data_IF_537943023774
#
_entry.id   IF_537943023774
#
_cell.length_a   1.000
_cell.length_b   1.000
_cell.length_c   1.000
_cell.angle_alpha   90.00
_cell.angle_beta   90.00
_cell.angle_gamma   90.00
#
_symmetry.space_group_name_H-M   'P 1'
#
loop_
_entity.id
_entity.type
_entity.pdbx_description
1 polymer ?
#
# COMPACT_ATOMS: atom_id res chain seq x y z
N UNK A 1 -4.76 5.28 8.28
CA UNK A 1 -4.85 6.38 7.43
C UNK A 1 -5.73 7.54 7.69
N UNK A 2 -5.48 9.11 7.71
CA UNK A 2 -5.82 10.22 8.35
C UNK A 2 -7.38 10.66 8.52
N UNK A 3 -7.68 9.67 7.32
CA UNK A 3 -9.54 10.36 7.26
C UNK A 3 -10.57 8.97 7.19
N UNK A 4 -9.90 8.22 7.49
CA UNK A 4 -10.68 6.90 7.60
C UNK A 4 -12.19 6.69 8.69
N UNK A 5 -11.97 7.64 9.52
CA UNK A 5 -12.57 7.95 10.27
C UNK A 5 -13.67 8.96 10.16
N UNK A 6 -13.79 9.67 8.55
CA UNK A 6 -14.55 9.95 7.47
C UNK A 6 -14.90 9.24 6.51
N UNK A 7 -14.10 8.80 5.70
CA UNK A 7 -14.42 7.99 4.55
C UNK A 7 -14.65 6.37 4.97
N UNK A 8 -14.13 5.50 6.08
CA UNK A 8 -14.30 4.59 6.01
C UNK A 8 -13.66 3.43 4.82
N UNK A 9 -12.98 3.82 4.14
CA UNK A 9 -12.00 3.37 3.51
C UNK A 9 -11.28 1.74 3.34
N UNK A 10 -11.01 1.55 5.20
CA UNK A 10 -9.99 0.86 5.71
C UNK A 10 -11.11 0.24 6.68
N UNK A 11 -11.32 -1.52 6.41
CA UNK A 11 -12.62 -1.68 7.50
C UNK A 11 -11.84 -3.28 7.26
N UNK A 12 -12.37 -4.09 8.89
CA UNK A 12 -12.18 -5.24 9.37
C UNK A 12 -11.95 -6.20 8.06
N UNK A 13 -10.80 -7.21 8.58
CA UNK A 13 -10.61 -8.04 7.32
C UNK A 13 -9.95 -7.68 5.98
N UNK A 14 -9.69 -5.96 6.05
CA UNK A 14 -9.36 -5.29 4.95
C UNK A 14 -7.71 -4.93 5.33
N UNK A 15 -6.92 -4.37 4.52
CA UNK A 15 -5.20 -3.91 5.02
C UNK A 15 -5.02 -3.55 3.61
N UNK A 16 -4.41 -1.87 3.86
CA UNK A 16 -3.97 -1.06 2.81
C UNK A 16 -2.41 -1.52 3.12
N UNK A 17 -1.93 -1.52 1.84
CA UNK A 17 -0.29 -0.97 1.71
C UNK A 17 -0.02 0.27 0.89
N UNK A 18 0.53 1.00 1.68
CA UNK A 18 1.57 2.03 1.28
C UNK A 18 2.87 1.65 0.83
N UNK A 19 3.62 1.86 -0.82
CA UNK A 19 4.58 0.98 -0.85
C UNK A 19 5.33 2.57 -1.66
N UNK A 20 6.36 2.73 -0.69
CA UNK A 20 6.94 3.96 -1.21
C UNK A 20 8.23 4.02 -1.65
N UNK A 21 8.50 4.27 -3.23
CA UNK A 21 9.74 4.10 -3.86
C UNK A 21 10.51 5.68 -3.66
N UNK A 22 11.97 5.31 -3.41
CA UNK A 22 12.92 6.68 -3.95
C UNK A 22 13.29 6.76 -2.59
N UNK A 23 13.63 5.86 -1.41
CA UNK A 23 13.65 6.03 -0.57
C UNK A 23 15.42 6.19 0.01
N UNK A 24 16.13 6.61 1.23
CA UNK A 24 15.58 7.75 1.96
C UNK A 24 15.57 9.11 1.59
N UNK A 25 15.62 9.06 -0.11
CA UNK A 25 15.75 10.64 -1.32
C UNK A 25 16.99 9.98 -2.34
N UNK A 26 17.02 9.28 -2.93
CA UNK A 26 17.64 8.98 -3.70
C UNK A 26 16.91 8.88 -5.26
N UNK A 27 15.21 8.65 -4.89
CA UNK A 27 14.44 9.11 -6.02
C UNK A 27 14.07 7.81 -6.93
N UNK A 28 13.51 7.60 -7.46
CA UNK A 28 12.74 6.21 -8.28
C UNK A 28 12.42 7.32 -10.18
N UNK A 29 12.77 5.94 -10.74
CA UNK A 29 12.15 5.94 -11.97
C UNK A 29 10.46 5.77 -12.06
N UNK A 30 9.71 5.66 -12.98
CA UNK A 30 8.15 5.01 -13.02
C UNK A 30 8.47 3.46 -13.62
N UNK A 31 9.31 3.06 -14.03
CA UNK A 31 9.43 1.77 -14.38
C UNK A 31 9.67 0.92 -12.95
N UNK A 32 10.02 1.47 -12.58
CA UNK A 32 10.47 0.69 -11.16
C UNK A 32 9.05 0.69 -10.18
N UNK A 33 8.37 2.01 -10.36
CA UNK A 33 6.91 2.17 -9.82
C UNK A 33 6.32 1.01 -10.31
N UNK A 34 6.20 0.99 -11.60
CA UNK A 34 5.51 -0.14 -12.30
C UNK A 34 5.91 -1.62 -12.39
N UNK A 35 6.78 -1.60 -12.06
CA UNK A 35 7.35 -3.41 -11.67
C UNK A 35 6.81 -3.84 -10.35
N UNK A 36 6.49 -2.37 -9.41
CA UNK A 36 5.74 -2.80 -8.11
C UNK A 36 4.58 -2.54 -7.89
N UNK A 37 3.95 -1.64 -9.07
CA UNK A 37 2.56 -1.94 -9.12
C UNK A 37 1.92 -3.02 -9.64
N UNK A 38 2.55 -3.57 -11.04
CA UNK A 38 2.48 -4.68 -11.22
C UNK A 38 2.07 -6.22 -10.60
N UNK A 39 3.52 -6.00 -9.82
CA UNK A 39 3.64 -7.06 -8.40
C UNK A 39 2.07 -7.28 -7.60
N UNK A 40 1.70 -5.99 -7.17
CA UNK A 40 0.11 -5.90 -6.49
C UNK A 40 -1.01 -6.19 -7.13
N UNK A 41 -0.73 -5.60 -8.77
CA UNK A 41 -1.60 -5.95 -9.52
C UNK A 41 -2.18 -7.39 -9.52
N UNK A 42 -1.08 -8.20 -9.82
CA UNK A 42 -1.32 -10.09 -10.20
C UNK A 42 -2.31 -10.23 -9.08
N UNK A 43 -1.84 -9.85 -7.69
CA UNK A 43 -2.36 -10.73 -6.32
C UNK A 43 -3.89 -9.84 -6.15
N UNK A 44 -4.01 -9.38 -7.63
CA UNK A 44 -5.68 -8.07 -7.17
C UNK A 44 -5.92 -7.59 -6.20
N UNK A 45 -4.97 -6.81 -6.02
CA UNK A 45 -4.56 -5.09 -5.32
C UNK A 45 -5.79 -4.71 -6.29
N UNK A 46 -6.57 -3.62 -4.88
CA UNK A 46 -7.26 -2.60 -5.52
C UNK A 46 -6.73 -0.75 -5.22
N UNK A 47 -6.41 -0.42 -6.59
CA UNK A 47 -5.24 0.74 -6.41
C UNK A 47 -6.47 1.88 -5.97
N UNK A 48 -6.01 3.05 -4.80
CA UNK A 48 -6.44 4.34 -4.60
C UNK A 48 -6.84 4.80 -5.68
N UNK A 49 -8.09 5.38 -6.47
CA UNK A 49 -8.12 5.93 -7.48
C UNK A 49 -8.02 7.36 -7.13
N UNK A 50 -7.83 7.97 -6.05
CA UNK A 50 -7.23 9.65 -5.90
C UNK A 50 -5.78 9.54 -5.78
N UNK A 51 -4.95 8.77 -5.84
CA UNK A 51 -3.64 8.52 -5.41
C UNK A 51 -3.07 9.07 -6.98
N UNK A 52 -2.10 9.64 -6.82
CA UNK A 52 -1.33 9.92 -7.64
C UNK A 52 -0.77 9.02 -8.63
N UNK A 53 -0.31 8.13 -8.19
CA UNK A 53 0.52 6.93 -9.49
C UNK A 53 -0.37 5.93 -10.07
N UNK A 54 -1.65 6.43 -9.37
CA UNK A 54 -3.02 5.41 -10.20
C UNK A 54 -3.47 6.41 -11.05
N UNK A 55 -3.33 7.68 -10.98
CA UNK A 55 -3.86 8.33 -12.44
C UNK A 55 -2.78 8.42 -13.53
N UNK A 56 -1.39 7.97 -13.50
CA UNK A 56 -0.71 7.37 -14.00
C UNK A 56 -1.13 6.26 -14.92
N UNK A 57 -1.39 5.36 -14.40
CA UNK A 57 -2.14 4.04 -15.14
C UNK A 57 -2.75 4.33 -16.08
N UNK A 58 -2.43 3.48 -17.27
CA UNK A 58 -3.17 3.52 -18.95
C UNK A 58 -4.91 3.57 -18.46
N UNK A 59 -4.96 2.28 -17.53
CA UNK A 59 -6.68 2.16 -17.19
C UNK A 59 -6.00 1.27 -16.02
N UNK A 60 -6.96 1.94 -14.65
CA UNK A 60 -6.93 1.32 -13.35
C UNK A 60 -7.36 -0.44 -13.45
N UNK A 61 -7.59 -0.97 -14.38
CA UNK A 61 -7.91 -2.33 -14.48
C UNK A 61 -6.47 -2.96 -15.72
N UNK A 62 -5.75 -1.84 -15.96
CA UNK A 62 -4.77 -2.06 -16.93
C UNK A 62 -3.52 -3.00 -16.22
N UNK A 63 -3.02 -2.06 -14.85
CA UNK A 63 -2.13 -2.41 -14.01
C UNK A 63 -0.77 -2.14 -14.57
N UNK A 64 -0.84 -1.16 -15.07
CA UNK A 64 0.46 -0.48 -15.73
C UNK A 64 0.28 0.91 -16.44
N UNK A 65 1.53 1.40 -15.77
CA UNK A 65 1.41 3.18 -16.24
C UNK A 65 1.47 3.05 -17.64
N UNK A 66 1.43 4.75 -18.20
CA UNK A 66 1.72 5.03 -19.04
C UNK A 66 3.17 4.91 -19.54
N UNK A 67 3.39 4.47 -21.08
CA UNK A 67 4.58 4.19 -21.03
C UNK A 67 5.50 5.84 -21.63
N UNK A 68 5.07 6.77 -21.62
CA UNK A 68 5.29 8.08 -21.88
C UNK A 68 5.96 9.01 -20.44
N UNK A 69 5.85 8.13 -19.48
CA UNK A 69 6.13 8.55 -17.97
C UNK A 69 7.69 7.26 -17.42
N UNK A 70 7.45 6.46 -17.71
CA UNK A 70 8.21 5.54 -17.33
C UNK A 70 9.77 5.86 -16.94
N UNK A 71 10.16 6.31 -17.98
CA UNK A 71 11.54 6.66 -17.65
C UNK A 71 11.51 7.98 -16.90
N UNK A 72 10.25 8.75 -16.64
CA UNK A 72 10.72 9.81 -16.17
C UNK A 72 11.01 9.97 -14.18
N UNK A 73 12.31 10.25 -14.02
CA UNK A 73 11.96 10.39 -12.42
C UNK A 73 11.75 11.46 -11.38
N UNK A 74 11.18 10.79 -10.22
CA UNK A 74 10.57 11.36 -9.67
C UNK A 74 11.08 11.40 -7.96
N UNK A 75 10.98 11.88 -6.77
CA UNK A 75 11.70 12.65 -5.40
C UNK A 75 11.50 11.23 -4.87
N UNK A 76 10.51 10.45 -5.06
CA UNK A 76 9.02 9.87 -3.62
C UNK A 76 7.86 9.88 -4.47
N UNK A 77 7.33 8.27 -5.02
CA UNK A 77 6.04 7.92 -5.70
C UNK A 77 5.53 6.56 -4.74
N UNK A 78 4.32 6.92 -4.49
CA UNK A 78 3.50 6.16 -3.50
C UNK A 78 2.77 4.98 -4.06
N UNK A 79 2.83 3.63 -4.57
CA UNK A 79 1.80 2.68 -4.69
C UNK A 79 0.78 2.88 -3.36
N UNK A 80 -0.56 3.27 -3.94
CA UNK A 80 -0.96 2.65 -2.30
C UNK A 80 -2.57 1.98 -2.87
N UNK A 81 -2.51 0.73 -2.50
CA UNK A 81 -3.82 0.08 -2.53
C UNK A 81 -4.14 -0.75 -1.48
N UNK A 82 -5.01 -1.66 -2.10
CA UNK A 82 -6.04 -2.56 -0.38
C UNK A 82 -6.22 -3.95 -0.93
N UNK A 83 -6.31 -4.83 0.20
CA UNK A 83 -6.15 -5.81 0.03
C UNK A 83 -7.45 -6.79 0.90
N UNK A 84 -8.23 -7.94 0.93
CA UNK A 84 -8.18 -8.78 2.11
C UNK A 84 -7.27 -9.07 2.74
N UNK A 85 -7.29 -9.35 4.09
CA UNK A 85 -5.89 -9.08 4.73
C UNK A 85 -5.23 -11.10 4.76
N UNK A 86 -6.40 -12.05 3.88
CA UNK A 86 -5.50 -13.57 3.61
C UNK A 86 -4.83 -13.34 2.46
N UNK A 87 -4.93 -12.34 1.77
CA UNK A 87 -3.61 -11.66 0.93
C UNK A 87 -2.28 -11.29 1.20
N UNK A 88 -2.45 -10.55 2.56
CA UNK A 88 -0.70 -9.63 3.20
C UNK A 88 -0.01 -10.50 3.30
N UNK A 89 0.17 -11.90 3.44
CA UNK A 89 0.88 -12.44 3.36
C UNK A 89 1.50 -13.02 1.79
N UNK A 90 0.74 -13.07 0.63
CA UNK A 90 0.95 -13.38 -0.12
C UNK A 90 2.39 -12.08 -1.27
N UNK A 91 1.18 -10.88 -0.67
CA UNK A 91 1.59 -9.56 -1.21
C UNK A 91 2.66 -9.27 -0.53
N UNK A 92 3.29 -9.34 0.95
CA UNK A 92 5.01 -9.06 1.07
C UNK A 92 5.60 -9.78 0.71
N UNK A 93 5.34 -10.93 0.38
CA UNK A 93 6.36 -12.32 -0.14
C UNK A 93 6.89 -11.31 -1.55
N UNK A 94 5.66 -11.01 -2.02
CA UNK A 94 5.78 -10.64 -3.60
C UNK A 94 6.58 -9.21 -3.66
N UNK A 95 6.26 -8.46 -3.10
CA UNK A 95 7.28 -7.12 -2.56
C UNK A 95 8.82 -7.29 -1.93
N UNK A 96 9.29 -8.62 -1.20
CA UNK A 96 10.29 -8.81 -1.06
C UNK A 96 10.96 -9.15 -2.55
N UNK A 97 10.18 -10.19 -3.44
CA UNK A 97 10.75 -10.36 -4.66
C UNK A 97 11.04 -9.36 -5.69
N UNK A 98 10.07 -8.35 -5.65
CA UNK A 98 10.38 -7.21 -6.91
C UNK A 98 11.54 -6.03 -5.92
N UNK A 99 11.62 -6.33 -5.01
CA UNK A 99 12.89 -5.70 -4.50
C UNK A 99 14.06 -6.43 -5.12
N UNK A 100 14.66 -7.49 -5.07
CA UNK A 100 15.41 -7.41 -6.16
C UNK A 100 15.50 -6.77 -7.52
N UNK A 101 14.15 -6.52 -8.05
CA UNK A 101 14.06 -6.14 -9.96
C UNK A 101 14.19 -4.65 -9.83
N UNK A 102 14.30 -3.52 -8.68
CA UNK A 102 14.41 -2.21 -8.94
C UNK A 102 15.75 -1.70 -8.61
N UNK A 103 15.96 -0.44 -9.27
CA UNK A 103 17.10 0.15 -8.75
C UNK A 103 16.95 1.23 -7.91
N UNK A 104 15.81 1.41 -7.22
CA UNK A 104 16.08 1.85 -5.44
C UNK A 104 14.98 1.19 -5.00
N UNK A 105 15.20 2.39 -3.42
CA UNK A 105 15.06 1.61 -2.34
C UNK A 105 13.98 2.09 -1.90
N UNK A 106 12.70 1.09 -1.54
CA UNK A 106 11.09 1.66 -0.76
C UNK A 106 11.08 1.19 0.19
N UNK A 107 9.72 1.77 1.15
CA UNK A 107 9.49 1.17 2.11
C UNK A 107 8.01 0.87 2.20
N UNK A 108 7.38 0.06 3.13
CA UNK A 108 6.30 -0.69 2.82
C UNK A 108 5.66 -0.81 4.47
N UNK A 109 4.66 -0.01 4.16
CA UNK A 109 3.21 0.71 5.21
C UNK A 109 2.18 -0.43 5.22
N UNK A 110 1.93 -0.97 6.43
CA UNK A 110 0.85 -1.56 6.50
C UNK A 110 -0.52 -0.91 7.44
N UNK A 111 -1.98 -0.52 6.81
CA UNK A 111 -3.16 0.34 7.16
C UNK A 111 -3.81 -0.68 7.84
N UNK A 112 -4.33 -0.81 8.93
CA UNK A 112 -5.47 -1.75 9.20
C UNK A 112 -6.02 -1.31 10.19
N UNK A 113 -7.48 -1.65 10.74
CA UNK A 113 -8.04 -1.15 12.12
C UNK A 113 -7.40 -1.99 13.11
N UNK A 114 -7.55 -1.74 14.17
CA UNK A 114 -7.15 -2.10 15.44
C UNK A 114 -8.19 -3.22 16.26
N UNK A 115 -7.73 -4.12 16.40
CA UNK A 115 -9.01 -4.77 17.09
C UNK A 115 -9.58 -4.71 18.34
N UNK A 116 -10.97 -5.05 18.72
CA UNK A 116 -11.15 -4.30 19.89
C UNK A 116 -10.68 -4.88 21.51
N UNK A 117 -9.77 -5.93 20.89
CA UNK A 117 -8.81 -6.42 21.83
C UNK A 117 -7.33 -5.34 22.31
N UNK A 118 -7.41 -4.52 21.34
CA UNK A 118 -6.30 -3.66 20.58
C UNK A 118 -5.04 -4.45 19.81
N UNK A 119 -4.90 -5.66 19.25
CA UNK A 119 -4.47 -5.78 18.44
C UNK A 119 -4.59 -5.60 17.72
N UNK A 120 -3.07 -5.91 16.75
CA UNK A 120 -3.26 -4.82 15.16
C UNK A 120 -3.58 -6.49 14.25
N UNK A 121 -4.24 -6.81 13.54
CA UNK A 121 -4.35 -8.08 12.67
C UNK A 121 -3.06 -8.47 12.05
N UNK A 122 -2.40 -7.54 11.28
CA UNK A 122 -1.35 -7.59 10.47
C UNK A 122 0.37 -8.18 11.29
N UNK A 123 0.34 -8.50 12.64
CA UNK A 123 1.34 -8.67 13.60
C UNK A 123 1.76 -9.79 13.41
N UNK A 124 0.35 -10.82 13.54
CA UNK A 124 1.11 -12.39 13.46
C UNK A 124 1.77 -12.64 12.00
N UNK A 125 1.36 -12.05 10.60
CA UNK A 125 1.43 -12.60 9.39
C UNK A 125 2.91 -11.34 9.60
N UNK A 126 3.65 -10.91 10.15
CA UNK A 126 4.80 -9.96 10.06
C UNK A 126 6.06 -11.08 10.73
N UNK A 127 5.07 -11.63 11.89
CA UNK A 127 6.30 -12.12 12.63
C UNK A 127 6.48 -13.41 12.34
N UNK A 128 5.58 -14.04 11.01
CA UNK A 128 5.25 -15.39 10.45
C UNK A 128 6.33 -15.05 8.88
N UNK A 129 6.51 -13.56 8.84
CA UNK A 129 7.06 -13.74 7.89
C UNK A 129 8.83 -13.19 8.10
N UNK A 130 8.62 -13.14 9.42
CA UNK A 130 10.04 -12.62 9.99
C UNK A 130 10.81 -11.19 9.82
N UNK A 131 9.41 -10.34 9.38
CA UNK A 131 9.31 -9.08 9.13
C UNK A 131 9.29 -8.17 10.45
N UNK A 132 10.37 -7.22 10.79
CA UNK A 132 10.25 -6.26 12.20
C UNK A 132 9.31 -5.27 11.78
N UNK A 133 7.97 -5.34 13.33
CA UNK A 133 7.47 -3.97 12.58
C UNK A 133 7.96 -2.63 14.04
N UNK A 134 7.79 -1.54 12.48
CA UNK A 134 8.66 -0.31 13.70
C UNK A 134 7.41 0.40 14.63
N UNK A 135 7.81 1.09 15.50
CA UNK A 135 6.77 1.51 16.14
C UNK A 135 6.25 3.48 15.51
N UNK A 136 6.63 3.77 14.97
CA UNK A 136 6.64 5.09 14.36
C UNK A 136 5.37 4.86 13.14
N UNK A 137 4.54 4.33 13.62
CA UNK A 137 3.36 4.46 12.32
C UNK A 137 2.14 5.77 13.27
N UNK A 138 1.22 5.79 12.06
CA UNK A 138 0.51 6.92 12.98
C UNK A 138 -1.12 6.18 12.81
N UNK A 139 -1.54 6.51 14.06
CA UNK A 139 -2.74 6.07 14.72
C UNK A 139 -3.68 7.36 14.10
N UNK A 140 -5.16 6.83 13.80
CA UNK A 140 -6.15 7.57 13.77
C UNK A 140 -7.19 7.39 14.62
N UNK A 141 -7.51 8.68 15.40
CA UNK A 141 -8.23 8.09 17.21
C UNK A 141 -9.80 8.53 16.49
N UNK A 142 -10.19 8.81 15.34
CA UNK A 142 -11.53 8.24 14.93
C UNK A 142 -12.84 9.40 15.25
N UNK A 143 -11.71 10.38 15.51
CA UNK A 143 -12.73 12.03 15.82
C UNK A 143 -13.44 12.54 15.34
N UNK A 144 -13.32 12.24 13.57
CA UNK A 144 -14.06 12.60 12.22
C UNK A 144 -15.47 12.37 12.37
N UNK A 145 -15.99 11.40 12.86
CA UNK A 145 -17.10 10.64 12.62
C UNK A 145 -17.53 10.14 11.68
N UNK A 146 -17.38 8.84 10.96
CA UNK A 146 -18.28 8.55 9.89
C UNK A 146 -19.37 9.17 9.14
N UNK A 147 -19.48 9.18 7.85
CA UNK A 147 -20.70 10.33 7.60
C UNK A 147 -21.74 8.98 7.38
N UNK A 148 -21.69 7.93 7.17
CA UNK A 148 -22.18 6.64 7.44
C UNK A 148 -21.18 5.85 8.22
N UNK A 149 -22.00 4.83 9.10
CA UNK A 149 -21.71 3.41 9.85
C UNK A 149 -21.43 2.45 8.34
N UNK A 150 -20.26 1.99 8.63
CA UNK A 150 -19.30 0.69 7.53
C UNK A 150 -20.59 -0.66 7.70
N UNK A 151 -21.29 -1.30 7.05
CA UNK A 151 -21.53 -2.55 6.94
C UNK A 151 -20.79 -3.37 7.53
N UNK A 152 -21.63 -3.71 8.97
CA UNK A 152 -21.12 -5.23 9.17
C UNK A 152 -20.64 -6.59 8.93
#
# INVERSE_FOLDING_TARGET
>A
MKTNDVTGRFKRGWVGIGIELGRPGIGTRFHDVDKVAQAMARLGAKFEPKNPVTLLMKDVGARKLKEDVLDEKVLSAIVECTFPIEKIKAALIALKEVARDVDTVFSVDCISVVEPDGSLPVDKILSELEIPRYINGKTNVGLGRPLAEGEN
#
